data_IF_695769412094
#
_entry.id   IF_695769412094
#
_cell.length_a   1.000
_cell.length_b   1.000
_cell.length_c   1.000
_cell.angle_alpha   90.00
_cell.angle_beta   90.00
_cell.angle_gamma   90.00
#
_symmetry.space_group_name_H-M   'P 1'
#
loop_
_entity.id
_entity.type
_entity.pdbx_description
1 polymer ?
#
# COMPACT_ATOMS: atom_id res chain seq x y z
N UNK A 1 -6.02 3.89 10.86
CA UNK A 1 -5.77 2.46 11.14
C UNK A 1 -4.45 1.95 10.22
N UNK A 2 -3.93 0.93 10.39
CA UNK A 2 -2.54 0.27 9.93
C UNK A 2 -3.32 -1.04 8.64
N UNK A 3 -2.27 -0.59 7.96
CA UNK A 3 -2.47 -1.59 6.52
C UNK A 3 -0.97 -2.23 6.42
N UNK A 4 -0.73 -3.71 6.02
CA UNK A 4 0.49 -4.00 6.12
C UNK A 4 0.39 -4.52 4.59
N UNK A 5 1.40 -4.38 3.79
CA UNK A 5 1.41 -4.95 2.62
C UNK A 5 2.42 -5.55 2.20
N UNK A 6 2.50 -7.01 1.94
CA UNK A 6 4.22 -7.68 1.62
C UNK A 6 3.93 -7.03 -0.10
N UNK A 7 5.31 -6.95 -0.26
CA UNK A 7 6.38 -6.32 -1.45
C UNK A 7 6.30 -7.63 -2.96
N UNK A 8 6.33 -8.63 -2.18
CA UNK A 8 6.82 -10.07 -2.71
C UNK A 8 7.90 -9.88 -4.14
N UNK A 9 8.87 -9.24 -3.80
CA UNK A 9 10.02 -8.96 -4.87
C UNK A 9 9.39 -7.61 -5.99
N UNK A 10 8.23 -7.34 -5.95
CA UNK A 10 8.28 -6.01 -7.05
C UNK A 10 8.52 -4.81 -6.37
N UNK A 11 9.08 -3.77 -7.55
CA UNK A 11 9.52 -2.90 -7.35
C UNK A 11 8.76 -2.21 -6.16
N UNK A 12 9.74 -1.84 -5.03
CA UNK A 12 8.85 -1.40 -4.11
C UNK A 12 8.09 0.51 -4.28
N UNK A 13 9.39 0.96 -5.12
CA UNK A 13 9.33 2.53 -5.33
C UNK A 13 7.43 2.72 -6.09
N UNK A 14 7.66 2.12 -6.91
CA UNK A 14 6.39 2.21 -7.75
C UNK A 14 5.34 1.32 -7.44
N UNK A 15 4.99 0.85 -6.26
CA UNK A 15 3.93 -0.21 -5.73
C UNK A 15 3.80 1.22 -4.34
N UNK A 16 4.78 1.45 -4.04
CA UNK A 16 4.22 2.47 -2.79
C UNK A 16 3.57 4.18 -3.56
N UNK A 17 3.84 4.43 -4.47
CA UNK A 17 3.39 5.63 -5.10
C UNK A 17 1.90 5.05 -6.06
N UNK A 18 1.46 3.87 -6.24
CA UNK A 18 0.60 3.69 -6.19
C UNK A 18 -0.24 3.64 -5.27
N UNK A 19 0.08 3.30 -4.25
CA UNK A 19 -0.79 3.13 -2.57
C UNK A 19 -0.83 4.49 -2.75
N UNK A 20 -0.27 5.37 -2.58
CA UNK A 20 -0.15 6.82 -1.76
C UNK A 20 -1.17 7.56 -2.67
N UNK A 21 -1.34 7.23 -3.86
CA UNK A 21 -2.22 7.90 -4.59
C UNK A 21 -3.44 7.27 -4.50
N UNK A 22 -3.70 6.52 -3.60
CA UNK A 22 -5.41 5.90 -3.16
C UNK A 22 -6.43 7.10 -2.21
N UNK A 23 -7.37 7.24 -2.74
CA UNK A 23 -8.06 8.42 -1.79
C UNK A 23 -8.21 7.42 -0.28
N UNK A 24 -7.69 8.56 0.83
CA UNK A 24 -7.56 7.67 2.43
C UNK A 24 -6.72 7.55 2.68
N UNK A 25 -5.49 7.15 1.64
CA UNK A 25 -4.10 6.99 2.19
C UNK A 25 -3.25 8.03 2.75
N UNK A 26 -2.82 8.27 4.22
CA UNK A 26 -2.23 9.27 4.74
C UNK A 26 -0.56 9.61 4.33
N UNK A 27 -0.38 8.19 4.60
CA UNK A 27 1.39 8.28 4.52
C UNK A 27 1.30 6.42 4.18
N UNK A 28 2.23 6.30 3.46
CA UNK A 28 3.28 4.97 3.15
C UNK A 28 5.12 4.74 3.27
N UNK A 29 4.99 4.10 4.28
CA UNK A 29 6.47 3.77 4.33
C UNK A 29 7.26 2.41 3.78
N UNK A 30 7.93 2.57 2.87
CA UNK A 30 8.29 0.95 2.98
C UNK A 30 9.11 1.01 3.58
N UNK A 31 9.13 -0.40 4.12
CA UNK A 31 10.30 -0.94 5.19
C UNK A 31 11.03 -2.06 4.20
N UNK A 32 12.24 -2.14 3.77
CA UNK A 32 12.75 -2.91 2.49
C UNK A 32 13.39 -4.15 3.31
N UNK A 33 13.85 -3.83 4.48
CA UNK A 33 14.13 -5.18 5.38
C UNK A 33 13.48 -5.89 5.80
N UNK A 34 12.10 -5.86 5.46
CA UNK A 34 10.81 -6.69 5.66
C UNK A 34 9.81 -7.00 4.54
N UNK A 35 10.38 -6.09 3.91
CA UNK A 35 9.93 -6.44 2.12
C UNK A 35 8.08 -6.02 2.37
N UNK A 36 8.22 -5.15 3.27
CA UNK A 36 6.15 -4.92 3.56
C UNK A 36 6.52 -3.57 2.94
N UNK A 37 5.15 -2.63 2.65
CA UNK A 37 4.88 -1.30 2.86
C UNK A 37 3.67 -0.81 4.18
N UNK A 38 4.03 0.07 4.64
CA UNK A 38 2.43 0.09 6.19
C UNK A 38 2.60 1.23 5.26
N UNK A 39 1.17 1.22 5.85
CA UNK A 39 -0.18 2.19 4.82
C UNK A 39 -0.44 2.68 6.16
N UNK A 40 -0.23 4.02 6.70
CA UNK A 40 -1.35 4.98 7.50
C UNK A 40 -2.49 5.50 6.76
N UNK A 41 -3.95 4.68 6.71
CA UNK A 41 -4.77 4.78 6.04
C UNK A 41 -6.20 5.56 7.15
N UNK A 42 -7.12 6.57 6.63
CA UNK A 42 -8.16 6.79 6.83
C UNK A 42 -9.32 5.88 6.77
N UNK A 43 -9.75 4.82 7.49
CA UNK A 43 -10.66 3.78 7.22
C UNK A 43 -12.07 4.06 6.80
N UNK A 44 -12.68 5.80 6.83
CA UNK A 44 -13.80 6.38 6.39
C UNK A 44 -13.97 6.69 5.29
N UNK A 45 -12.58 6.81 4.67
CA UNK A 45 -12.15 7.39 3.15
C UNK A 45 -11.62 6.62 2.34
N UNK A 46 -10.88 5.42 2.68
CA UNK A 46 -10.18 4.81 2.22
C UNK A 46 -10.99 3.14 1.08
N UNK A 47 -11.07 3.34 0.30
CA UNK A 47 -11.37 2.00 -0.61
C UNK A 47 -10.65 1.07 -0.44
N UNK A 48 -10.95 -0.07 0.31
CA UNK A 48 -10.45 -1.22 0.74
C UNK A 48 -10.37 -2.48 -0.47
N UNK A 49 -11.27 -2.09 -1.57
CA UNK A 49 -11.24 -2.92 -2.97
C UNK A 49 -10.32 -2.34 -3.89
N UNK A 50 -10.41 -0.94 -3.95
CA UNK A 50 -9.20 -0.57 -5.05
C UNK A 50 -7.98 -0.70 -3.89
N UNK A 51 -7.64 -0.63 -2.77
CA UNK A 51 -6.22 -0.95 -2.06
C UNK A 51 -5.66 -2.24 -2.49
N UNK A 52 -6.81 -3.57 -2.42
CA UNK A 52 -6.85 -4.90 -2.63
C UNK A 52 -6.06 -4.82 -4.32
N UNK A 53 -6.91 -4.45 -5.07
CA UNK A 53 -6.89 -4.63 -6.86
C UNK A 53 -5.71 -4.38 -6.99
N UNK A 54 -4.90 -2.82 -6.38
CA UNK A 54 -3.52 -2.34 -6.44
C UNK A 54 -2.54 -3.75 -6.09
N UNK A 55 -2.76 -4.52 -4.90
CA UNK A 55 -2.08 -5.53 -4.02
C UNK A 55 -2.09 -6.43 -5.24
N UNK A 56 -2.80 -6.83 -6.01
CA UNK A 56 -3.17 -7.94 -6.32
C UNK A 56 -2.94 -7.74 -7.89
N UNK A 57 -2.95 -6.94 -8.59
CA UNK A 57 -2.50 -6.41 -10.12
C UNK A 57 -1.35 -6.42 -9.90
N UNK A 58 -0.12 -6.14 -9.31
CA UNK A 58 1.36 -6.16 -9.28
C UNK A 58 1.62 -8.28 -8.53
N UNK A 59 0.77 -8.64 -8.49
CA UNK A 59 1.19 -9.93 -7.60
C UNK A 59 1.35 -11.26 -8.67
#
# INVERSE_FOLDING_TARGET
ASVLIPLRGQNHQALADKLRAVDGVAEGVIVASENTVYLKVDQRRVDRKQLAAIVDEVA
#
